data_IF_410774625201
#
_entry.id   IF_410774625201
#
_cell.length_a   1.000
_cell.length_b   1.000
_cell.length_c   1.000
_cell.angle_alpha   90.00
_cell.angle_beta   90.00
_cell.angle_gamma   90.00
#
_symmetry.space_group_name_H-M   'P 1'
#
loop_
_entity.id
_entity.type
_entity.pdbx_description
1 polymer ?
#
# COMPACT_ATOMS: atom_id res chain seq x y z
N UNK A 1 2.45 1.45 0.76
CA UNK A 1 1.38 0.97 0.01
C UNK A 1 1.96 2.45 -0.67
N UNK A 2 1.84 2.30 -2.82
CA UNK A 2 2.16 3.68 -3.33
C UNK A 2 1.35 3.91 -4.29
N UNK A 3 0.82 4.76 -4.41
CA UNK A 3 0.02 5.82 -4.89
C UNK A 3 0.94 5.72 -6.19
N UNK A 4 0.15 6.01 -7.42
CA UNK A 4 1.27 6.44 -8.87
C UNK A 4 2.82 6.21 -8.77
N UNK A 5 2.88 5.27 -8.26
CA UNK A 5 4.45 5.06 -7.86
C UNK A 5 5.36 5.60 -6.71
N UNK A 6 4.59 6.29 -6.07
CA UNK A 6 5.46 7.23 -5.08
C UNK A 6 4.74 6.57 -3.82
N UNK A 7 5.81 6.05 -2.42
CA UNK A 7 5.69 4.89 -1.98
C UNK A 7 4.77 6.47 -0.50
N UNK A 8 3.80 6.15 0.09
CA UNK A 8 2.92 7.01 0.64
C UNK A 8 3.03 6.93 2.28
N UNK A 9 2.76 5.17 2.46
CA UNK A 9 2.48 4.92 3.99
C UNK A 9 3.68 3.64 3.45
N UNK A 10 3.72 3.33 5.04
CA UNK A 10 4.44 1.95 5.68
C UNK A 10 3.49 1.14 6.95
N UNK A 11 2.69 0.60 6.94
CA UNK A 11 2.39 -0.12 8.19
C UNK A 11 2.95 -1.69 8.67
N UNK A 12 3.22 -1.59 10.05
CA UNK A 12 3.73 -3.04 10.34
C UNK A 12 2.07 -3.92 10.41
N UNK A 13 2.43 -4.72 10.02
CA UNK A 13 1.55 -5.97 9.40
C UNK A 13 1.27 -6.61 10.42
N UNK A 14 0.19 -6.95 11.19
CA UNK A 14 -0.08 -7.27 12.14
C UNK A 14 0.14 -9.04 12.09
N UNK A 15 0.03 -9.57 13.72
CA UNK A 15 0.30 -11.16 13.09
C UNK A 15 -0.85 -11.69 12.56
N UNK A 16 -2.12 -10.99 12.45
CA UNK A 16 -3.10 -11.36 11.99
C UNK A 16 -3.51 -11.39 10.45
N UNK A 17 -2.44 -10.56 9.95
CA UNK A 17 -1.56 -10.74 8.31
C UNK A 17 -2.51 -9.45 7.88
N UNK A 18 -3.18 -8.70 9.11
CA UNK A 18 -4.29 -7.34 8.89
C UNK A 18 -2.84 -6.40 8.96
N UNK A 19 -2.74 -4.76 7.95
CA UNK A 19 -2.50 -3.51 8.34
C UNK A 19 -3.28 -2.64 8.15
N UNK A 20 -2.86 -1.04 9.27
CA UNK A 20 -3.89 -0.23 8.66
C UNK A 20 -3.36 0.53 7.85
N UNK A 21 -4.25 1.22 6.67
CA UNK A 21 -3.82 2.03 5.90
C UNK A 21 -4.64 3.34 5.89
N UNK A 22 -4.26 4.61 5.94
CA UNK A 22 -5.28 5.74 5.19
C UNK A 22 -4.78 6.32 4.28
N UNK A 23 -5.41 6.27 3.10
CA UNK A 23 -5.08 7.30 1.92
C UNK A 23 -5.61 8.38 1.74
N UNK A 24 -6.41 8.94 2.64
CA UNK A 24 -7.30 9.92 3.25
C UNK A 24 -6.92 10.74 1.66
N UNK A 25 -7.19 12.23 1.43
CA UNK A 25 -6.72 13.10 0.80
C UNK A 25 -5.77 12.76 -0.28
N UNK A 26 -5.05 11.84 -0.05
CA UNK A 26 -3.40 11.65 -1.28
C UNK A 26 -4.37 11.10 -2.52
N UNK A 27 -5.72 10.38 -2.49
CA UNK A 27 -6.25 9.74 -3.65
C UNK A 27 -7.21 11.00 -4.16
N UNK A 28 -6.75 10.91 -5.03
CA UNK A 28 -7.36 12.75 -6.17
C UNK A 28 -8.15 12.28 -7.17
N UNK A 29 -8.18 11.11 -7.36
CA UNK A 29 -9.03 10.13 -8.59
C UNK A 29 -8.80 8.87 -7.95
N UNK A 30 -10.16 8.47 -8.54
CA UNK A 30 -10.78 6.99 -9.05
C UNK A 30 -9.78 6.14 -9.71
N UNK A 31 -8.79 6.89 -10.46
CA UNK A 31 -8.07 6.61 -11.64
C UNK A 31 -6.91 6.44 -11.13
N UNK A 32 -6.18 7.17 -10.11
CA UNK A 32 -5.27 6.99 -8.66
C UNK A 32 -4.71 5.24 -8.92
N UNK A 33 -3.72 4.81 -9.47
CA UNK A 33 -2.94 3.10 -9.16
C UNK A 33 -2.51 3.38 -8.04
N UNK A 34 -2.86 2.05 -7.00
CA UNK A 34 -3.08 1.85 -6.04
C UNK A 34 -2.20 0.76 -5.89
N UNK A 35 -0.93 0.00 -5.00
CA UNK A 35 -0.29 -1.14 -5.04
C UNK A 35 0.18 -0.98 -3.56
N UNK A 36 -0.31 -2.19 -2.81
CA UNK A 36 0.12 -2.61 -1.42
C UNK A 36 1.34 -3.74 -2.21
N UNK A 37 2.47 -3.10 -1.19
CA UNK A 37 3.81 -4.02 -1.23
C UNK A 37 3.99 -4.73 0.21
N UNK A 38 3.97 -6.03 -0.09
CA UNK A 38 5.00 -6.52 0.77
C UNK A 38 6.21 -6.62 0.68
N UNK A 39 6.69 -6.30 2.58
CA UNK A 39 8.07 -6.23 2.28
C UNK A 39 8.47 -6.97 3.47
N UNK A 40 9.70 -7.96 3.38
CA UNK A 40 10.07 -8.45 4.46
C UNK A 40 11.26 -7.86 5.59
N UNK A 41 11.37 -8.46 6.62
CA UNK A 41 11.89 -7.17 7.59
C UNK A 41 13.35 -6.57 7.02
N UNK A 42 13.74 -7.07 6.22
CA UNK A 42 15.41 -6.30 5.78
C UNK A 42 15.18 -5.43 4.18
N UNK A 43 13.76 -5.00 4.34
CA UNK A 43 13.13 -4.36 3.40
C UNK A 43 13.14 -4.94 1.86
N UNK A 44 13.16 -5.89 1.36
CA UNK A 44 13.13 -6.49 0.34
C UNK A 44 11.41 -6.89 0.14
N UNK A 45 11.26 -6.46 -1.36
CA UNK A 45 9.88 -6.73 -1.89
C UNK A 45 9.63 -8.07 -2.03
N UNK A 46 8.22 -8.61 -1.17
CA UNK A 46 7.99 -10.24 -1.06
C UNK A 46 7.11 -9.99 -2.39
N UNK A 47 6.13 -9.24 -2.47
CA UNK A 47 5.38 -9.37 -3.89
C UNK A 47 4.57 -7.90 -3.76
N UNK A 48 3.64 -7.81 -4.45
CA UNK A 48 2.55 -6.30 -4.68
C UNK A 48 1.21 -6.99 -5.21
N UNK A 49 0.07 -6.08 -4.68
CA UNK A 49 -1.11 -6.20 -5.09
C UNK A 49 -2.08 -5.24 -5.30
N UNK A 50 -2.37 -5.19 -6.76
CA UNK A 50 -3.43 -4.06 -6.91
C UNK A 50 -4.43 -3.33 -6.27
N UNK A 51 -5.05 -2.07 -5.76
CA UNK A 51 -6.11 -2.13 -4.99
C UNK A 51 -6.93 -1.11 -6.13
N UNK A 52 -8.05 -1.98 -5.97
CA UNK A 52 -9.74 -1.87 -6.51
C UNK A 52 -9.61 -0.54 -6.15
N UNK A 53 -10.27 0.62 -6.57
CA UNK A 53 -10.96 1.98 -5.48
C UNK A 53 -12.11 2.00 -6.31
N UNK A 54 -13.24 2.12 -5.29
CA UNK A 54 -14.48 1.77 -5.91
C UNK A 54 -15.64 3.15 -5.14
#
# INVERSE_FOLDING_TARGET
MNINGKQDSLAVVKADGTFPCYLGSKLTSMNDKVEAVGLSNNGQELGRAAVTLN
#
